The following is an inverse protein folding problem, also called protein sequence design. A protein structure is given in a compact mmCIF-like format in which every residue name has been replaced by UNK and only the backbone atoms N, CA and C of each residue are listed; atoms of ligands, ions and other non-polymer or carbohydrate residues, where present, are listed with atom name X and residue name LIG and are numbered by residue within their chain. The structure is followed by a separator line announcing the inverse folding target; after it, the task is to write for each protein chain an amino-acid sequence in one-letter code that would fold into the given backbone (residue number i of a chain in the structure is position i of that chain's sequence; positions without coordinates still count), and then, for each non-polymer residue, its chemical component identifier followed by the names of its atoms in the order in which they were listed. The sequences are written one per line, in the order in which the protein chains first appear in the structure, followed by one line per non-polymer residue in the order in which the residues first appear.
data_IF_414565700229
#
_entry.id   IF_414565700229
#
_cell.length_a   1.000
_cell.length_b   1.000
_cell.length_c   1.000
_cell.angle_alpha   90.00
_cell.angle_beta   90.00
_cell.angle_gamma   90.00
#
_symmetry.space_group_name_H-M   'P 1'
#
loop_
_entity.id
_entity.type
_entity.pdbx_description
1 polymer ?
#
# COMPACT_ATOMS: atom_id res chain seq x y z
N UNK A 1 -39.31 -34.99 -33.05
CA UNK A 1 -38.02 -35.01 -33.80
C UNK A 1 -36.85 -33.96 -34.34
N UNK A 2 -37.47 -32.37 -35.01
CA UNK A 2 -36.80 -31.19 -35.19
C UNK A 2 -36.60 -30.63 -34.25
N UNK A 3 -37.18 -30.62 -32.88
CA UNK A 3 -36.46 -29.92 -31.51
C UNK A 3 -35.69 -30.72 -31.22
N UNK A 4 -35.52 -31.89 -30.91
CA UNK A 4 -34.65 -33.31 -30.15
C UNK A 4 -32.94 -32.78 -30.98
N UNK A 5 -33.15 -32.50 -32.43
CA UNK A 5 -31.98 -32.46 -33.11
C UNK A 5 -31.16 -30.69 -32.77
N UNK A 6 -31.81 -30.13 -32.35
CA UNK A 6 -31.33 -28.42 -31.61
C UNK A 6 -30.85 -28.66 -30.29
N UNK A 7 -31.03 -29.69 -29.47
CA UNK A 7 -30.47 -29.62 -28.41
C UNK A 7 -29.51 -30.29 -28.66
N UNK A 8 -29.09 -31.24 -29.51
CA UNK A 8 -27.76 -32.00 -29.58
C UNK A 8 -27.00 -30.98 -29.97
N UNK A 9 -27.46 -29.98 -30.97
CA UNK A 9 -25.83 -29.12 -31.24
C UNK A 9 -25.65 -27.92 -30.42
N UNK A 10 -26.66 -27.88 -29.42
CA UNK A 10 -26.21 -26.80 -28.29
C UNK A 10 -25.04 -27.23 -27.04
N UNK A 11 -25.46 -28.68 -27.23
CA UNK A 11 -24.39 -29.53 -26.25
C UNK A 11 -22.77 -29.51 -26.41
N UNK A 12 -22.73 -29.78 -27.84
CA UNK A 12 -21.15 -29.51 -28.70
C UNK A 12 -20.27 -28.73 -27.82
N UNK A 13 -20.77 -27.27 -27.81
CA UNK A 13 -19.93 -26.19 -27.83
C UNK A 13 -19.46 -26.17 -25.93
N UNK A 14 -19.78 -27.50 -25.26
CA UNK A 14 -19.36 -27.05 -23.90
C UNK A 14 -17.98 -28.04 -23.65
N UNK A 15 -17.15 -28.51 -24.55
CA UNK A 15 -15.69 -29.47 -24.58
C UNK A 15 -14.62 -28.73 -25.13
N UNK A 16 -14.82 -27.89 -25.73
CA UNK A 16 -13.83 -27.31 -26.82
C UNK A 16 -12.35 -26.13 -25.93
N UNK A 17 -12.28 -26.42 -24.82
CA UNK A 17 -10.96 -25.88 -24.89
C UNK A 17 -10.18 -26.41 -23.45
N UNK A 18 -9.20 -27.92 -23.60
CA UNK A 18 -8.64 -28.02 -22.49
C UNK A 18 -7.02 -27.37 -23.63
N UNK A 19 -6.96 -26.00 -23.15
CA UNK A 19 -5.48 -25.77 -23.29
C UNK A 19 -4.53 -26.35 -22.65
N UNK A 20 -3.61 -27.56 -23.16
CA UNK A 20 -2.41 -28.10 -22.21
C UNK A 20 -1.59 -27.23 -22.72
N UNK A 21 -1.86 -25.84 -21.89
CA UNK A 21 -0.48 -24.84 -21.72
C UNK A 21 0.74 -25.82 -21.07
N UNK A 22 1.57 -26.38 -21.32
CA UNK A 22 3.01 -26.74 -21.37
C UNK A 22 3.89 -25.59 -21.82
N UNK A 23 4.00 -24.92 -21.08
CA UNK A 23 4.98 -23.86 -20.72
C UNK A 23 5.93 -24.44 -19.85
N UNK A 24 6.80 -25.01 -21.02
CA UNK A 24 8.29 -24.89 -20.57
C UNK A 24 8.66 -23.45 -20.44
N UNK A 25 8.95 -22.82 -18.77
CA UNK A 25 9.54 -22.56 -18.50
C UNK A 25 10.90 -22.12 -18.05
N UNK A 26 11.72 -22.23 -19.08
CA UNK A 26 12.91 -22.41 -19.11
C UNK A 26 14.12 -20.66 -19.00
N UNK A 27 13.10 -20.29 -18.20
CA UNK A 27 13.88 -18.90 -17.52
C UNK A 27 14.28 -18.85 -16.41
N UNK A 28 15.34 -18.72 -15.70
CA UNK A 28 16.04 -19.28 -14.20
C UNK A 28 16.15 -18.09 -14.15
N UNK A 29 15.67 -17.47 -14.41
CA UNK A 29 15.21 -15.26 -13.21
C UNK A 29 14.70 -15.88 -12.03
N UNK A 30 15.70 -15.82 -10.97
CA UNK A 30 15.52 -16.27 -9.70
C UNK A 30 13.78 -15.88 -9.27
N UNK A 31 13.59 -16.32 -9.02
CA UNK A 31 12.02 -16.17 -8.53
C UNK A 31 11.91 -15.46 -7.61
N UNK A 32 11.19 -13.69 -7.79
CA UNK A 32 11.49 -12.35 -6.91
C UNK A 32 10.39 -12.88 -6.13
N UNK A 33 10.04 -13.30 -4.44
CA UNK A 33 9.13 -13.29 -3.39
C UNK A 33 9.14 -12.01 -3.15
N UNK A 34 7.63 -11.55 -3.86
CA UNK A 34 7.29 -10.63 -3.13
C UNK A 34 5.82 -10.74 -1.99
N UNK A 35 6.42 -9.59 -0.88
CA UNK A 35 5.68 -9.91 0.68
C UNK A 35 5.02 -8.05 0.35
N UNK A 36 3.32 -8.79 0.87
CA UNK A 36 2.68 -7.13 1.17
C UNK A 36 3.24 -6.80 2.74
N UNK A 37 3.42 -5.11 2.22
CA UNK A 37 4.04 -4.72 3.90
C UNK A 37 2.30 -4.24 4.69
N UNK A 38 1.46 -4.04 3.74
CA UNK A 38 0.75 -3.76 3.78
C UNK A 38 -0.82 -4.12 4.04
N UNK A 39 -1.32 -4.62 4.90
CA UNK A 39 -2.83 -5.52 4.77
C UNK A 39 -4.32 -5.14 3.93
N UNK A 40 -3.97 -3.61 3.65
CA UNK A 40 -5.14 -3.17 2.95
C UNK A 40 -6.20 -2.73 3.86
N UNK A 41 -6.09 -3.03 5.33
CA UNK A 41 -7.42 -2.84 6.23
C UNK A 41 -6.90 -1.92 7.32
N UNK A 42 -5.63 -1.89 8.13
CA UNK A 42 -5.28 -1.38 9.40
C UNK A 42 -3.49 -1.27 9.09
N UNK A 43 -3.53 -0.39 10.48
CA UNK A 43 -1.97 -0.15 10.77
C UNK A 43 -1.62 -0.91 11.76
N UNK A 44 -2.02 -2.44 12.36
CA UNK A 44 -1.79 -3.25 13.09
C UNK A 44 0.04 -3.54 12.98
N UNK A 45 0.55 -3.18 11.90
CA UNK A 45 1.73 -3.66 11.53
C UNK A 45 2.47 -2.65 11.55
N UNK A 46 2.07 -1.42 11.86
CA UNK A 46 2.82 -0.38 12.06
C UNK A 46 3.23 0.47 13.19
N UNK A 47 3.92 1.22 13.20
CA UNK A 47 4.25 2.24 14.41
C UNK A 47 3.96 3.26 14.15
N UNK A 48 3.36 4.12 14.88
CA UNK A 48 2.88 6.59 14.58
C UNK A 48 3.99 7.04 15.69
N UNK A 49 4.64 7.47 15.23
CA UNK A 49 5.26 8.58 15.44
C UNK A 49 5.57 10.10 15.14
N UNK A 50 4.19 10.78 15.68
CA UNK A 50 4.04 12.34 15.11
C UNK A 50 5.10 13.06 16.42
N UNK A 51 5.91 14.35 15.73
CA UNK A 51 6.37 15.24 16.69
C UNK A 51 5.67 15.70 17.81
N UNK A 52 5.97 15.90 18.97
CA UNK A 52 5.36 16.33 20.23
C UNK A 52 4.98 15.41 20.56
N UNK A 53 4.08 14.19 20.36
CA UNK A 53 3.24 12.98 20.77
C UNK A 53 3.82 11.88 21.31
N UNK A 54 2.92 10.89 22.15
CA UNK A 54 3.38 9.90 22.71
C UNK A 54 3.11 8.89 20.96
N UNK A 55 4.60 8.55 21.74
CA UNK A 55 4.59 6.84 20.06
C UNK A 55 3.10 6.13 20.63
N UNK A 56 2.65 5.65 19.32
CA UNK A 56 1.81 5.14 19.00
C UNK A 56 0.16 6.04 18.99
N UNK A 57 0.36 6.97 19.56
CA UNK A 57 -0.87 7.96 19.25
C UNK A 57 -1.27 8.82 17.78
N UNK A 58 -2.02 8.23 17.31
CA UNK A 58 -2.33 8.81 16.41
C UNK A 58 -3.46 10.72 16.42
N UNK A 59 -2.74 11.33 16.74
CA UNK A 59 -2.76 12.51 17.10
C UNK A 59 -3.44 13.38 15.48
N UNK A 60 -4.94 13.80 16.20
CA UNK A 60 -5.51 13.81 14.66
C UNK A 60 -6.54 13.34 13.92
N UNK A 61 -5.95 12.52 14.20
CA UNK A 61 -6.20 11.24 12.75
C UNK A 61 -5.31 11.31 11.51
N UNK A 62 -3.99 11.55 11.75
CA UNK A 62 -3.04 12.26 10.69
C UNK A 62 -2.81 10.88 10.12
N UNK A 63 -2.55 9.89 10.02
CA UNK A 63 -2.79 8.51 9.45
C UNK A 63 -4.19 7.57 9.47
N UNK A 64 -4.39 7.56 8.65
CA UNK A 64 -5.74 6.53 8.39
C UNK A 64 -5.93 5.68 6.96
N UNK A 65 -6.76 4.48 7.06
CA UNK A 65 -6.56 3.39 6.31
C UNK A 65 -8.44 3.97 5.44
N UNK A 66 -8.32 4.10 4.21
CA UNK A 66 -9.46 4.48 3.59
C UNK A 66 -9.36 4.20 2.49
N UNK A 67 -10.53 3.38 1.63
CA UNK A 67 -10.54 2.59 0.43
C UNK A 67 -8.99 1.21 0.00
N UNK A 68 -8.80 0.76 1.14
CA UNK A 68 -7.43 0.08 1.40
C UNK A 68 -5.93 0.63 0.55
N UNK A 69 -5.85 2.24 0.76
CA UNK A 69 -4.85 2.69 0.82
C UNK A 69 -4.31 3.03 2.63
N UNK A 70 -3.23 3.50 2.96
CA UNK A 70 -2.75 4.21 3.78
C UNK A 70 -2.70 6.20 3.32
N UNK A 71 -3.37 6.81 3.87
CA UNK A 71 -3.84 8.22 3.86
C UNK A 71 -2.84 9.12 4.79
N UNK A 72 -1.96 9.57 4.74
CA UNK A 72 -1.29 10.88 5.52
C UNK A 72 -2.38 12.23 5.05
N UNK A 73 -3.37 12.64 6.74
CA UNK A 73 -3.97 13.88 5.90
C UNK A 73 -3.77 14.67 7.23
N UNK A 74 -3.93 16.21 6.70
CA UNK A 74 -3.97 17.07 8.00
C UNK A 74 -4.94 17.83 8.18
N UNK A 75 -6.36 17.12 7.72
CA UNK A 75 -7.77 17.62 7.79
C UNK A 75 -8.39 18.49 8.92
N UNK A 76 -7.87 17.88 10.62
CA UNK A 76 -8.01 18.31 11.40
C UNK A 76 -7.00 19.79 12.14
N UNK A 77 -6.21 19.73 11.13
CA UNK A 77 -4.72 21.11 11.49
C UNK A 77 -5.39 22.53 11.07
N UNK A 78 -5.24 22.93 11.44
CA UNK A 78 -5.33 24.59 11.08
C UNK A 78 -3.90 25.24 10.59
N UNK A 79 -2.98 24.49 11.12
CA UNK A 79 -1.93 24.68 10.40
C UNK A 79 -0.76 23.47 10.51
N UNK A 80 0.30 23.22 10.07
CA UNK A 80 1.03 22.06 9.95
C UNK A 80 1.90 22.25 11.51
N UNK A 81 2.17 23.36 12.14
CA UNK A 81 2.42 22.85 13.84
C UNK A 81 3.91 22.47 13.89
N UNK A 82 4.56 21.86 13.03
CA UNK A 82 5.93 21.06 12.86
C UNK A 82 5.26 19.72 13.29
N UNK A 83 4.01 18.91 13.19
CA UNK A 83 3.61 17.64 13.07
C UNK A 83 4.11 17.03 12.02
N UNK A 84 5.29 16.79 12.23
CA UNK A 84 6.18 15.87 11.42
C UNK A 84 5.89 14.19 11.88
N UNK A 85 5.26 13.27 10.93
CA UNK A 85 4.56 11.92 11.34
C UNK A 85 5.10 11.09 10.48
N UNK A 86 5.53 10.07 11.17
CA UNK A 86 5.99 8.57 10.52
C UNK A 86 5.58 7.74 10.83
N UNK A 87 5.46 6.77 9.89
CA UNK A 87 5.08 5.38 9.94
C UNK A 87 6.18 4.70 10.03
N UNK A 88 6.19 3.43 10.53
CA UNK A 88 7.39 2.47 10.89
C UNK A 88 6.70 1.47 10.84
N UNK A 89 7.60 0.51 9.83
CA UNK A 89 6.75 -0.86 9.81
C UNK A 89 7.90 -1.82 10.41
N UNK A 90 6.92 -3.15 11.43
CA UNK A 90 7.32 -3.24 12.43
C UNK A 90 8.73 -4.22 12.25
N UNK A 91 9.30 -4.70 10.78
CA UNK A 91 9.98 -5.68 10.58
C UNK A 91 11.13 -4.78 10.51
N UNK A 92 12.45 -4.73 10.77
CA UNK A 92 13.68 -4.04 10.13
C UNK A 92 13.82 -5.25 9.00
N UNK A 93 14.49 -4.70 7.86
CA UNK A 93 15.06 -5.35 6.24
C UNK A 93 16.26 -4.63 5.99
N UNK A 94 17.36 -5.45 5.87
CA UNK A 94 18.74 -5.23 5.64
C UNK A 94 18.90 -5.25 3.93
N UNK A 95 18.19 -6.39 2.84
CA UNK A 95 18.36 -6.13 1.74
C UNK A 95 17.36 -6.79 1.09
N UNK A 96 16.34 -5.91 0.21
CA UNK A 96 15.22 -5.52 -0.12
C UNK A 96 15.46 -4.93 -1.31
N UNK A 97 13.92 -4.99 -2.18
CA UNK A 97 13.32 -4.01 -2.98
C UNK A 97 12.35 -3.81 -2.72
N UNK A 98 11.75 -2.63 -2.62
CA UNK A 98 10.31 -1.95 -2.46
C UNK A 98 9.44 -1.85 -3.33
N UNK A 99 8.79 -2.11 -3.62
CA UNK A 99 7.67 -1.33 -4.76
C UNK A 99 5.94 -0.69 -4.09
N UNK A 100 5.71 0.51 -4.70
CA UNK A 100 4.45 0.99 -3.79
C UNK A 100 4.12 1.53 -5.15
N UNK A 101 2.74 2.57 -4.90
CA UNK A 101 2.26 3.48 -5.96
C UNK A 101 1.64 4.33 -5.10
N UNK A 102 1.88 5.73 -5.50
CA UNK A 102 1.98 6.32 -4.64
C UNK A 102 1.46 7.85 -5.40
N UNK A 103 0.39 9.02 -4.58
CA UNK A 103 -0.22 10.34 -5.38
C UNK A 103 -0.85 11.47 -4.35
N UNK A 104 -0.08 12.13 -4.66
CA UNK A 104 -0.33 13.80 -3.98
C UNK A 104 -2.21 13.90 -4.07
N UNK A 105 -2.73 14.24 -3.17
CA UNK A 105 -3.87 15.11 -4.12
C UNK A 105 -4.66 16.27 -2.65
N UNK A 106 -5.12 17.15 -2.97
CA UNK A 106 -5.27 18.38 -2.52
C UNK A 106 -4.40 19.57 -2.44
N UNK A 107 -4.59 20.38 -1.19
CA UNK A 107 -3.38 21.72 -1.14
C UNK A 107 -3.10 21.57 0.25
N UNK A 108 -2.06 21.93 0.54
CA UNK A 108 -0.66 21.96 1.50
C UNK A 108 -1.40 22.53 2.70
N UNK A 109 -1.83 22.48 3.88
CA UNK A 109 -1.94 23.52 4.55
C UNK A 109 -1.14 24.48 5.44
N UNK A 110 -1.51 25.77 5.64
CA UNK A 110 -0.50 26.58 6.09
C UNK A 110 0.57 26.49 7.01
N UNK A 111 1.73 27.06 7.38
CA UNK A 111 2.66 26.63 8.44
C UNK A 111 3.38 25.79 8.16
N UNK A 112 3.22 25.21 6.86
CA UNK A 112 4.91 24.22 6.07
C UNK A 112 5.40 25.40 5.59
N UNK A 113 6.67 25.07 5.46
CA UNK A 113 7.84 25.59 4.95
C UNK A 113 7.09 25.82 2.92
N UNK A 114 7.99 27.11 2.35
CA UNK A 114 7.08 27.18 1.26
C UNK A 114 7.63 26.60 0.19
N UNK A 115 9.00 26.12 0.20
CA UNK A 115 9.70 25.29 -0.37
C UNK A 115 9.23 23.86 -0.47
N UNK A 116 8.73 23.62 0.38
CA UNK A 116 8.41 21.82 0.82
C UNK A 116 7.03 21.04 0.43
N UNK A 117 6.48 21.81 -0.89
CA UNK A 117 4.85 22.03 -1.45
C UNK A 117 5.19 19.92 -1.23
N UNK A 118 4.21 19.40 -1.06
CA UNK A 118 3.71 17.94 -1.51
C UNK A 118 4.89 17.10 -0.78
N UNK A 119 5.56 17.37 -0.08
CA UNK A 119 6.63 16.31 0.65
C UNK A 119 6.04 15.57 1.63
N UNK A 120 6.16 14.20 0.66
CA UNK A 120 6.34 12.83 1.64
C UNK A 120 7.14 11.92 0.96
N UNK A 121 7.34 10.91 1.69
CA UNK A 121 8.62 9.69 0.78
C UNK A 121 8.57 8.46 1.77
N UNK A 122 9.63 7.88 1.13
CA UNK A 122 10.15 6.69 2.15
C UNK A 122 11.07 6.73 2.86
N UNK A 123 11.63 6.16 4.04
CA UNK A 123 13.09 6.60 4.23
C UNK A 123 13.87 5.00 4.59
N UNK A 124 14.57 4.87 4.26
CA UNK A 124 15.57 3.64 4.32
C UNK A 124 16.08 3.46 5.61
N UNK A 125 15.83 2.89 6.25
CA UNK A 125 17.30 2.00 7.58
C UNK A 125 17.09 3.18 8.53
N UNK A 126 15.63 3.78 9.32
CA UNK A 126 15.87 4.37 9.66
C UNK A 126 16.18 4.13 11.48
N UNK A 127 16.28 4.91 12.22
CA UNK A 127 16.04 4.09 13.90
C UNK A 127 14.82 3.97 14.10
N UNK A 128 14.36 3.02 15.52
CA UNK A 128 12.82 2.38 15.77
C UNK A 128 12.46 3.99 16.01
N UNK A 129 11.01 3.61 15.87
CA UNK A 129 10.20 5.07 16.33
C UNK A 129 10.19 5.65 17.54
N UNK A 130 10.56 3.80 18.18
CA UNK A 130 10.61 4.74 20.24
C UNK A 130 11.98 5.75 20.21
N UNK A 131 13.07 5.53 19.10
CA UNK A 131 14.31 6.09 19.32
C UNK A 131 14.97 7.33 18.78
N UNK A 132 13.35 7.93 17.77
CA UNK A 132 12.96 9.21 16.87
C UNK A 132 12.43 9.83 18.01
N UNK A 133 13.48 11.10 18.14
CA UNK A 133 12.72 12.29 19.23
C UNK A 133 11.74 13.29 18.55
#
# INVERSE_FOLDING_TARGET
MKKLLVVAVLISFLFGCQSTHSSSDSSNSAKENWVSLFNGKDLSDWEIKIAGYPLNENYKETFAVEDSMIRIKYDNYENFDDAFGHLYYKTPYSYYKIKFDYRFLGEQIPGGASWNVRNSGIMFHSQSAKSNE
#
